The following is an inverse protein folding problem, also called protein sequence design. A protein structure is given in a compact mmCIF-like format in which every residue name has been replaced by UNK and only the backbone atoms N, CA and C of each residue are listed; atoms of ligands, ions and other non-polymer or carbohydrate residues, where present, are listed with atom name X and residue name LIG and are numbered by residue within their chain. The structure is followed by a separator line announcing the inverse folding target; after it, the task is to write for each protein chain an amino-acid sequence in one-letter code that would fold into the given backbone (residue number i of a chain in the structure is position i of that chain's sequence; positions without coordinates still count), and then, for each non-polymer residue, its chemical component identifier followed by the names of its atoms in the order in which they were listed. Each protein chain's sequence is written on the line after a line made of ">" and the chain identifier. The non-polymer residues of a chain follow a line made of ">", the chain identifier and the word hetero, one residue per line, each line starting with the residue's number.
data_IF_162958130230
#
_entry.id   IF_162958130230
#
_cell.length_a   1.000
_cell.length_b   1.000
_cell.length_c   1.000
_cell.angle_alpha   90.00
_cell.angle_beta   90.00
_cell.angle_gamma   90.00
#
_symmetry.space_group_name_H-M   'P 1'
#
loop_
_entity.id
_entity.type
_entity.pdbx_description
1 polymer ?
#
# COMPACT_ATOMS: atom_id res chain seq x y z
N UNK A 1 19.51 8.05 1.65
CA UNK A 1 18.79 8.19 0.38
C UNK A 1 17.34 9.25 1.01
N UNK A 2 17.15 10.49 0.62
CA UNK A 2 15.50 11.02 1.11
C UNK A 2 14.25 9.65 1.45
N UNK A 3 13.39 9.96 2.56
CA UNK A 3 12.63 8.78 2.16
C UNK A 3 11.50 9.88 2.69
N UNK A 4 9.76 9.64 2.48
CA UNK A 4 8.90 10.04 2.57
C UNK A 4 7.95 9.06 3.17
N UNK A 5 7.05 9.68 4.28
CA UNK A 5 6.49 8.82 5.57
C UNK A 5 4.78 9.05 4.53
N UNK A 6 4.48 7.62 4.06
CA UNK A 6 2.96 7.71 3.49
C UNK A 6 1.83 6.76 3.87
N UNK A 7 0.85 7.13 3.80
CA UNK A 7 -0.36 5.54 3.88
C UNK A 7 -1.03 5.65 2.52
N UNK A 8 -0.70 3.91 2.49
CA UNK A 8 -1.35 3.93 1.35
C UNK A 8 -2.34 2.76 1.30
N UNK A 9 -3.76 3.58 1.06
CA UNK A 9 -5.04 2.64 1.42
C UNK A 9 -5.63 2.06 -0.20
N UNK A 10 -5.96 0.75 0.03
CA UNK A 10 -6.27 -0.44 -0.92
C UNK A 10 -7.71 -0.52 -0.39
N UNK A 11 -8.63 -1.09 -1.18
CA UNK A 11 -9.63 -1.49 -1.67
C UNK A 11 -9.90 -2.51 -2.56
N UNK A 12 -10.14 -3.72 -1.76
CA UNK A 12 -10.09 -4.92 -2.77
C UNK A 12 -11.39 -5.52 -3.01
N UNK A 13 -12.13 -5.60 -4.31
CA UNK A 13 -13.23 -5.87 -4.64
C UNK A 13 -13.47 -7.36 -5.16
N UNK A 14 -12.52 -8.10 -5.97
CA UNK A 14 -11.95 -9.07 -6.49
C UNK A 14 -11.11 -9.40 -5.31
N UNK A 15 -11.64 -11.05 -4.85
CA UNK A 15 -10.84 -11.80 -3.88
C UNK A 15 -9.48 -12.51 -4.29
N UNK A 16 -9.68 -12.44 -6.09
CA UNK A 16 -8.74 -13.34 -6.56
C UNK A 16 -7.60 -12.28 -6.51
N UNK A 17 -7.35 -10.68 -6.20
CA UNK A 17 -6.42 -9.55 -5.92
C UNK A 17 -5.65 -9.82 -5.15
N UNK A 18 -6.02 -10.38 -3.89
CA UNK A 18 -5.88 -10.64 -2.59
C UNK A 18 -4.26 -10.77 -2.32
N UNK A 19 -4.08 -12.09 -3.00
CA UNK A 19 -3.01 -12.91 -3.26
C UNK A 19 -1.62 -11.80 -3.73
N UNK A 20 -2.18 -11.48 -5.39
CA UNK A 20 -0.88 -10.64 -5.48
C UNK A 20 -0.24 -9.29 -5.20
N UNK A 21 -1.78 -8.96 -4.28
CA UNK A 21 -1.82 -7.75 -4.07
C UNK A 21 -0.66 -7.72 -2.43
N UNK A 22 -0.73 -8.96 -1.99
CA UNK A 22 0.07 -9.47 -0.86
C UNK A 22 1.42 -9.46 -1.24
N UNK A 23 1.93 -10.19 -2.46
CA UNK A 23 2.87 -10.77 -2.77
C UNK A 23 4.09 -9.13 -3.53
N UNK A 24 2.98 -8.40 -4.51
CA UNK A 24 3.61 -6.62 -4.56
C UNK A 24 4.01 -5.79 -2.45
N UNK A 25 2.98 -6.46 -1.95
CA UNK A 25 3.32 -5.75 -0.21
C UNK A 25 4.43 -6.21 0.57
N UNK A 26 4.87 -7.39 0.10
CA UNK A 26 5.78 -8.18 0.72
C UNK A 26 6.88 -7.58 0.05
N UNK A 27 7.35 -7.66 -1.05
CA UNK A 27 8.26 -7.31 -1.85
C UNK A 27 8.87 -5.44 -1.28
N UNK A 28 7.87 -5.07 -0.54
CA UNK A 28 8.24 -3.83 -0.24
C UNK A 28 8.19 -3.61 1.36
N UNK A 29 8.18 -5.40 1.94
CA UNK A 29 7.82 -5.24 3.81
C UNK A 29 8.97 -4.12 4.01
N UNK A 30 10.48 -4.16 3.97
CA UNK A 30 11.35 -3.58 4.47
C UNK A 30 11.31 -1.91 5.12
N UNK A 31 10.35 -1.52 3.79
CA UNK A 31 9.94 -0.04 4.33
C UNK A 31 8.58 0.03 4.71
N UNK A 32 7.57 -1.00 5.20
CA UNK A 32 6.54 -1.02 5.96
C UNK A 32 6.67 -0.75 7.50
N UNK A 33 6.47 0.69 8.03
CA UNK A 33 6.22 0.90 9.37
C UNK A 33 5.25 -0.01 10.04
N UNK A 34 4.29 -0.40 9.09
CA UNK A 34 2.41 -0.71 9.71
C UNK A 34 1.46 -1.28 8.91
N UNK A 35 0.82 -2.23 8.81
CA UNK A 35 -0.40 -2.48 8.04
C UNK A 35 -1.74 -3.22 8.98
N UNK A 36 -2.58 -2.29 8.27
CA UNK A 36 -4.33 -3.00 9.30
C UNK A 36 -5.10 -3.82 7.83
N UNK A 37 -5.00 -4.85 8.28
CA UNK A 37 -6.37 -5.64 7.01
C UNK A 37 -7.76 -5.33 7.85
N UNK A 38 -9.15 -5.06 6.75
CA UNK A 38 -10.05 -4.63 7.57
C UNK A 38 -11.16 -5.66 6.29
N UNK A 39 -11.48 -6.79 7.01
CA UNK A 39 -12.32 -7.59 5.86
C UNK A 39 -13.52 -6.90 6.31
N UNK A 40 -14.32 -6.39 5.27
CA UNK A 40 -15.93 -5.92 5.15
C UNK A 40 -16.69 -6.81 4.55
N UNK A 41 -17.47 -7.88 5.25
CA UNK A 41 -17.80 -9.11 4.64
C UNK A 41 -19.34 -8.71 4.22
N UNK A 42 -20.03 -8.06 5.07
CA UNK A 42 -21.05 -7.46 4.66
C UNK A 42 -21.08 -6.63 3.09
N UNK A 43 -19.86 -6.44 2.34
CA UNK A 43 -19.86 -5.79 1.45
C UNK A 43 -19.17 -6.59 0.14
N UNK A 44 -18.68 -7.24 0.67
CA UNK A 44 -17.71 -8.52 -0.02
C UNK A 44 -16.36 -7.87 -0.73
N UNK A 45 -15.99 -6.76 0.41
CA UNK A 45 -14.64 -6.17 0.21
C UNK A 45 -13.76 -6.44 1.04
N UNK A 46 -12.04 -5.99 0.85
CA UNK A 46 -11.34 -6.10 1.55
C UNK A 46 -10.54 -4.89 2.36
N UNK A 47 -10.09 -3.91 2.99
CA UNK A 47 -9.67 -2.74 3.18
C UNK A 47 -8.19 -3.07 4.06
N UNK A 48 -7.18 -2.44 3.23
CA UNK A 48 -5.67 -2.53 3.86
C UNK A 48 -5.32 -1.16 3.82
N UNK A 49 -4.32 -1.31 4.63
CA UNK A 49 -3.70 0.42 5.20
C UNK A 49 -2.77 0.17 5.29
N UNK A 50 -1.62 0.50 4.46
CA UNK A 50 -0.01 0.47 4.61
C UNK A 50 0.37 1.96 4.99
N UNK A 51 1.21 1.47 6.27
CA UNK A 51 2.20 3.04 6.65
C UNK A 51 3.03 2.46 6.72
N UNK A 52 3.85 3.42 5.38
CA UNK A 52 5.20 3.43 4.50
C UNK A 52 6.29 4.22 4.67
N UNK A 53 7.42 4.31 5.36
CA UNK A 53 8.48 5.44 4.37
C UNK A 53 9.36 4.17 4.22
N UNK A 54 9.84 5.33 2.61
CA UNK A 54 10.11 4.50 1.84
C UNK A 54 10.64 5.79 0.78
N UNK A 55 11.20 6.08 -0.21
CA UNK A 55 12.17 6.78 -1.33
C UNK A 55 10.46 6.80 -1.70
N UNK A 56 10.74 8.28 -2.52
CA UNK A 56 9.13 8.30 -3.28
C UNK A 56 8.73 7.64 -4.70
N UNK A 57 9.58 7.05 -5.12
CA UNK A 57 9.55 6.65 -6.21
C UNK A 57 9.34 4.91 -5.76
N UNK A 58 9.64 4.52 -4.84
CA UNK A 58 9.59 3.20 -4.34
C UNK A 58 7.69 3.02 -4.12
N UNK A 59 7.52 4.20 -3.30
CA UNK A 59 5.79 4.32 -2.61
C UNK A 59 4.82 4.19 -4.06
N UNK A 60 5.69 5.55 -5.21
CA UNK A 60 4.63 5.75 -6.01
C UNK A 60 4.58 3.97 -7.25
N UNK A 61 5.22 3.41 -7.09
CA UNK A 61 6.09 2.18 -8.13
C UNK A 61 4.63 1.59 -7.51
N UNK A 62 5.00 1.18 -6.22
CA UNK A 62 4.36 0.31 -5.89
C UNK A 62 2.68 0.18 -5.19
N UNK A 63 2.57 1.54 -5.26
CA UNK A 63 1.09 2.37 -5.48
C UNK A 63 0.53 1.87 -6.54
N UNK A 64 1.08 2.24 -7.83
CA UNK A 64 1.18 2.00 -9.30
C UNK A 64 0.70 0.56 -9.88
N UNK A 65 1.87 0.04 -9.25
CA UNK A 65 1.49 -1.65 -9.38
C UNK A 65 -0.21 -1.95 -8.94
N UNK A 66 0.19 -2.14 -8.05
CA UNK A 66 -1.67 -2.37 -7.11
C UNK A 66 -2.57 -1.98 -7.80
N UNK A 67 -2.64 -0.34 -8.22
CA UNK A 67 -3.90 0.06 -8.80
C UNK A 67 -4.12 -0.58 -10.26
N UNK A 68 -3.12 -0.77 -10.61
CA UNK A 68 -3.32 -1.47 -11.79
C UNK A 68 -4.16 -2.71 -12.02
N UNK A 69 -4.39 -3.72 -10.66
CA UNK A 69 -4.98 -5.02 -10.37
C UNK A 69 -6.14 -4.69 -10.62
N UNK A 70 -6.89 -6.00 -11.40
CA UNK A 70 -8.35 -5.76 -11.48
C UNK A 70 -9.15 -5.51 -10.35
N UNK A 71 -10.12 -4.92 -10.40
CA UNK A 71 -11.19 -4.80 -8.82
C UNK A 71 -10.22 -4.72 -7.41
N UNK A 72 -9.03 -3.42 -7.71
CA UNK A 72 -8.22 -2.91 -6.69
C UNK A 72 -8.72 -1.09 -6.76
N UNK A 73 -9.07 -0.91 -6.09
CA UNK A 73 -8.20 0.39 -5.94
C UNK A 73 -7.57 0.48 -4.82
N UNK A 74 -7.01 1.86 -5.04
CA UNK A 74 -5.74 2.43 -4.26
C UNK A 74 -5.61 4.45 -4.31
N UNK A 75 -5.44 4.62 -3.14
CA UNK A 75 -5.15 5.91 -2.91
C UNK A 75 -3.82 6.18 -1.86
N UNK A 76 -2.83 6.94 -2.17
CA UNK A 76 -1.41 7.31 -1.43
C UNK A 76 -1.71 8.56 -0.87
N UNK A 77 -1.80 9.03 0.42
CA UNK A 77 -1.91 10.33 1.00
C UNK A 77 -0.15 9.85 1.76
N UNK A 78 0.78 11.20 1.05
CA UNK A 78 1.76 11.59 1.87
C UNK A 78 1.92 12.62 2.95
N UNK A 79 2.69 12.19 4.31
CA UNK A 79 3.25 12.84 4.85
C UNK A 79 3.86 14.59 4.59
N UNK A 80 4.18 15.73 5.09
CA UNK A 80 4.72 16.45 4.99
C UNK A 80 6.30 16.47 5.36
N UNK A 81 6.32 15.04 6.54
CA UNK A 81 7.64 14.95 6.94
C UNK A 81 8.69 14.11 5.68
N UNK A 82 9.86 14.55 5.86
CA UNK A 82 11.11 13.97 4.66
C UNK A 82 11.66 13.78 5.87
N UNK A 83 12.27 12.49 5.63
CA UNK A 83 13.34 11.65 6.57
C UNK A 83 14.87 11.73 5.42
N UNK A 84 15.45 11.51 6.23
CA UNK A 84 16.31 11.15 5.92
C UNK A 84 17.11 10.22 6.44
N UNK A 85 17.66 8.85 5.56
CA UNK A 85 18.35 7.61 5.89
C UNK A 85 19.37 8.20 6.61
N UNK A 86 19.98 7.82 7.81
CA UNK A 86 21.18 7.71 8.76
C UNK A 86 22.28 6.85 7.88
#
# INVERSE_FOLDING_TARGET
>A
METRVAVIAIIIEDGSSAQEVNELLHGAAQYIIGRMGIPYRDKGISIISIAIDAPQDVISTLSGKIGRLKGVSVKTAYSNVVSKEN
#
